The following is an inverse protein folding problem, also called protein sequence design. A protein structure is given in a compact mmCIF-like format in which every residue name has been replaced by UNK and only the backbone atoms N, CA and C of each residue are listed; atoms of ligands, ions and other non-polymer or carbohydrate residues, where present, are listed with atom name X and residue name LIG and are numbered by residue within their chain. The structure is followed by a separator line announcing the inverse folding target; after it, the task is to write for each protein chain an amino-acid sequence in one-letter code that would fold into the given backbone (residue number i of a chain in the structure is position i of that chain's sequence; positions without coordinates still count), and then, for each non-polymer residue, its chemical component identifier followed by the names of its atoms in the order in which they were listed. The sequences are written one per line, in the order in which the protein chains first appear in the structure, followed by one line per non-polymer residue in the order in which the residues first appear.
data_IF_531799936711
#
_entry.id   IF_531799936711
#
_cell.length_a   1.000
_cell.length_b   1.000
_cell.length_c   1.000
_cell.angle_alpha   90.00
_cell.angle_beta   90.00
_cell.angle_gamma   90.00
#
_symmetry.space_group_name_H-M   'P 1'
#
loop_
_entity.id
_entity.type
_entity.pdbx_description
1 polymer ?
#
# COMPACT_ATOMS: atom_id res chain seq x y z
N UNK A 1 -7.37 21.58 -7.68
CA UNK A 1 -7.21 20.68 -6.82
C UNK A 1 -6.80 19.07 -7.16
N UNK A 2 -7.72 18.90 -8.67
CA UNK A 2 -6.76 17.64 -8.80
C UNK A 2 -5.85 17.17 -9.70
N UNK A 3 -5.23 18.47 -10.29
CA UNK A 3 -3.91 17.90 -10.83
C UNK A 3 -2.38 17.51 -10.24
N UNK A 4 -2.31 18.27 -8.98
CA UNK A 4 -1.54 17.74 -8.34
C UNK A 4 -1.50 16.46 -7.31
N UNK A 5 -2.92 15.49 -7.25
CA UNK A 5 -3.03 14.26 -6.79
C UNK A 5 -2.93 13.36 -8.25
N UNK A 6 -3.15 13.94 -9.13
CA UNK A 6 -2.89 13.18 -10.43
C UNK A 6 -1.16 12.91 -10.54
N UNK A 7 -0.98 13.93 -10.31
CA UNK A 7 0.85 14.19 -10.66
C UNK A 7 1.49 13.26 -9.50
N UNK A 8 1.00 12.98 -8.21
CA UNK A 8 1.59 12.58 -7.15
C UNK A 8 1.30 11.49 -7.46
N UNK A 9 0.44 10.81 -7.74
CA UNK A 9 -0.05 9.72 -8.34
C UNK A 9 0.63 8.89 -9.01
N UNK A 10 1.03 9.50 -10.46
CA UNK A 10 2.00 9.32 -10.83
C UNK A 10 3.82 9.25 -11.22
N UNK A 11 3.91 9.87 -9.90
CA UNK A 11 5.28 9.91 -9.54
C UNK A 11 5.30 8.52 -8.67
N UNK A 12 4.31 8.37 -7.90
CA UNK A 12 4.50 7.23 -7.25
C UNK A 12 4.59 5.34 -7.65
N UNK A 13 3.76 5.65 -9.07
CA UNK A 13 3.85 4.76 -9.57
C UNK A 13 4.71 4.23 -10.85
N UNK A 14 5.69 5.53 -11.08
CA UNK A 14 7.04 5.17 -11.57
C UNK A 14 8.11 5.11 -10.58
N UNK A 15 7.92 4.61 -9.22
CA UNK A 15 9.15 4.22 -8.72
C UNK A 15 8.99 3.39 -7.63
N UNK A 16 8.46 2.14 -7.67
CA UNK A 16 8.18 1.22 -7.12
C UNK A 16 8.88 1.22 -5.28
N UNK A 17 8.04 0.49 -4.71
CA UNK A 17 8.44 0.51 -3.01
C UNK A 17 9.73 0.36 -2.34
N UNK A 18 10.55 -0.18 -3.61
CA UNK A 18 11.67 -0.83 -3.38
C UNK A 18 12.89 0.80 -3.55
N UNK A 19 12.40 1.29 -4.37
CA UNK A 19 13.12 2.64 -4.76
C UNK A 19 12.95 3.99 -3.86
N UNK A 20 11.62 3.92 -2.94
CA UNK A 20 11.30 4.72 -1.89
C UNK A 20 12.23 4.36 -0.54
N UNK A 21 12.76 3.20 -0.81
CA UNK A 21 13.07 2.53 0.49
C UNK A 21 14.80 2.69 0.22
N UNK A 22 15.33 2.51 -1.18
CA UNK A 22 16.39 3.07 -1.33
C UNK A 22 17.06 4.47 -1.32
N UNK A 23 16.00 5.42 -1.70
CA UNK A 23 16.46 7.04 -1.45
C UNK A 23 16.00 7.06 0.08
N UNK A 24 15.62 6.59 0.91
CA UNK A 24 15.61 6.68 2.20
C UNK A 24 16.77 6.37 2.60
N UNK A 25 17.36 4.95 2.25
CA UNK A 25 18.57 4.79 2.58
C UNK A 25 20.12 5.51 2.52
N UNK A 26 19.60 6.49 1.44
CA UNK A 26 20.96 7.38 0.62
C UNK A 26 20.84 8.49 1.48
N UNK A 27 19.10 9.28 1.36
CA UNK A 27 19.19 10.38 2.76
C UNK A 27 19.90 9.95 3.81
N UNK A 28 19.48 8.79 4.73
CA UNK A 28 19.87 8.69 5.70
C UNK A 28 21.53 8.43 5.84
N UNK A 29 22.17 8.27 4.91
CA UNK A 29 23.36 7.64 4.80
C UNK A 29 24.56 9.52 4.68
N UNK A 30 23.56 10.08 3.66
CA UNK A 30 23.87 11.40 3.65
C UNK A 30 24.03 12.19 4.89
N UNK A 31 22.96 11.99 5.92
CA UNK A 31 22.93 12.96 6.75
C UNK A 31 23.83 11.86 8.17
N UNK A 32 24.18 11.25 8.06
CA UNK A 32 25.25 10.12 9.22
C UNK A 32 26.26 10.88 8.83
N UNK A 33 26.58 11.17 7.44
CA UNK A 33 28.13 11.43 6.71
C UNK A 33 28.41 12.75 7.01
N UNK A 34 27.44 13.82 7.19
CA UNK A 34 27.41 14.95 7.16
C UNK A 34 27.06 15.72 9.17
N UNK A 35 26.90 14.76 9.93
CA UNK A 35 26.83 14.42 10.77
C UNK A 35 28.28 14.31 11.55
N UNK A 36 28.94 13.11 10.77
CA UNK A 36 29.85 12.64 11.24
C UNK A 36 31.64 13.89 11.06
N UNK A 37 31.33 14.55 9.79
CA UNK A 37 31.48 15.73 9.39
C UNK A 37 31.51 17.04 10.57
N UNK A 38 30.29 17.22 11.16
CA UNK A 38 29.72 17.83 12.41
C UNK A 38 30.05 17.57 13.57
N UNK A 39 30.91 16.63 13.70
CA UNK A 39 31.34 15.63 14.99
C UNK A 39 33.46 16.03 15.16
N UNK A 40 33.44 16.08 14.24
CA UNK A 40 35.02 16.06 13.36
C UNK A 40 35.03 17.84 13.30
N UNK A 41 33.93 18.65 12.99
CA UNK A 41 34.47 19.96 12.30
C UNK A 41 34.51 20.70 13.87
N UNK A 42 35.95 21.38 13.44
CA UNK A 42 36.55 22.04 14.58
C UNK A 42 35.85 23.38 14.34
N UNK A 43 35.28 23.94 13.87
CA UNK A 43 34.56 25.36 13.82
C UNK A 43 33.06 25.46 14.09
N UNK A 44 32.89 26.25 14.69
CA UNK A 44 31.56 26.39 15.70
C UNK A 44 30.20 26.87 14.72
N UNK A 45 30.52 27.67 13.74
CA UNK A 45 29.66 27.97 12.54
C UNK A 45 28.89 27.15 11.98
N UNK A 46 30.22 25.67 11.48
CA UNK A 46 29.70 24.34 10.99
C UNK A 46 28.73 23.79 11.74
N UNK A 47 29.21 23.13 12.56
CA UNK A 47 28.40 22.79 13.73
C UNK A 47 26.63 23.26 13.79
N UNK A 48 26.95 24.30 13.97
CA UNK A 48 25.01 24.72 14.64
C UNK A 48 24.03 24.53 13.11
N UNK A 49 24.84 24.66 11.71
CA UNK A 49 24.19 24.31 10.03
C UNK A 49 24.06 22.92 10.14
N UNK A 50 25.14 22.27 11.10
CA UNK A 50 24.97 20.61 10.83
C UNK A 50 23.67 20.19 11.67
N UNK A 51 23.70 20.63 12.80
CA UNK A 51 22.06 20.50 13.66
C UNK A 51 21.17 20.49 13.07
N UNK A 52 20.80 21.78 12.79
CA UNK A 52 19.92 21.86 12.39
C UNK A 52 19.33 21.45 10.96
N UNK A 53 20.14 20.92 10.21
CA UNK A 53 20.50 20.26 8.71
C UNK A 53 20.06 18.75 9.25
N UNK A 54 20.73 18.28 10.19
CA UNK A 54 20.42 16.63 10.33
C UNK A 54 18.88 16.67 11.39
N UNK A 55 18.55 17.76 11.73
CA UNK A 55 16.80 17.90 12.44
C UNK A 55 16.16 18.00 11.02
N UNK A 56 16.35 18.66 9.87
CA UNK A 56 15.37 18.61 9.35
C UNK A 56 15.52 17.57 8.17
N UNK A 57 16.65 16.68 7.92
CA UNK A 57 17.18 15.31 7.60
C UNK A 57 16.37 14.21 8.03
N UNK A 58 16.25 14.17 9.62
CA UNK A 58 15.48 13.63 10.12
C UNK A 58 13.64 13.53 10.34
N UNK A 59 13.70 14.52 10.42
CA UNK A 59 11.97 14.53 10.13
C UNK A 59 11.69 14.49 8.89
N UNK A 60 12.60 14.80 7.68
CA UNK A 60 12.46 14.13 6.32
C UNK A 60 12.10 12.79 6.49
N UNK A 61 13.10 11.97 7.06
CA UNK A 61 13.10 10.66 7.14
C UNK A 61 12.09 9.92 7.70
N UNK A 62 11.64 10.78 8.93
CA UNK A 62 10.47 9.86 9.55
C UNK A 62 9.48 9.97 9.00
N UNK A 63 9.00 11.19 8.43
CA UNK A 63 7.83 11.23 6.75
C UNK A 63 8.14 10.12 5.96
N UNK A 64 9.09 9.70 5.37
CA UNK A 64 9.32 8.57 4.39
C UNK A 64 8.99 7.58 4.65
N UNK A 65 9.40 7.32 6.01
CA UNK A 65 9.03 6.32 6.89
C UNK A 65 7.42 5.77 6.97
N UNK A 66 6.77 7.14 7.76
CA UNK A 66 5.15 6.82 7.40
C UNK A 66 4.11 6.38 6.23
N UNK A 67 4.66 7.14 4.77
CA UNK A 67 4.54 7.22 4.22
C UNK A 67 5.00 5.78 3.36
N UNK A 68 6.03 4.81 3.99
CA UNK A 68 6.06 3.52 3.38
C UNK A 68 5.08 2.64 4.19
N UNK A 69 5.22 2.60 5.75
CA UNK A 69 4.16 1.84 6.13
C UNK A 69 2.26 1.72 5.85
N UNK A 70 2.34 3.34 5.29
CA UNK A 70 1.00 3.05 4.77
C UNK A 70 0.64 2.89 3.46
N UNK A 71 1.09 3.04 2.57
CA UNK A 71 1.87 2.58 1.52
C UNK A 71 1.60 0.78 1.61
N UNK A 72 2.47 0.27 2.52
CA UNK A 72 2.63 -1.22 2.93
C UNK A 72 0.99 -1.87 3.51
N UNK A 73 0.58 -0.80 4.09
CA UNK A 73 -0.74 -1.20 4.55
C UNK A 73 -2.27 -1.44 3.71
N UNK A 74 -1.64 -0.20 2.60
CA UNK A 74 -2.71 -0.48 1.46
C UNK A 74 -2.38 -1.63 0.38
N UNK A 75 -0.85 -1.60 0.28
CA UNK A 75 -0.60 -3.13 -0.77
C UNK A 75 -1.30 -4.50 -0.20
N UNK A 76 -1.05 -4.79 0.92
CA UNK A 76 -1.39 -5.76 1.73
C UNK A 76 -2.95 -6.02 2.45
N UNK A 77 -3.79 -5.02 2.03
CA UNK A 77 -5.32 -4.85 2.10
C UNK A 77 -6.05 -6.37 0.74
N UNK A 78 -5.14 -6.15 -0.25
CA UNK A 78 -5.52 -7.60 -1.04
C UNK A 78 -5.40 -8.63 -0.97
N UNK A 79 -6.30 -9.29 0.38
CA UNK A 79 -5.90 -10.70 1.05
C UNK A 79 -6.46 -10.94 -0.09
N UNK A 80 -5.58 -12.17 -0.88
CA UNK A 80 -6.35 -13.23 -1.70
C UNK A 80 -6.46 -13.87 -1.37
N UNK A 81 -7.81 -14.22 -1.77
CA UNK A 81 -8.68 -15.33 -1.87
C UNK A 81 -8.77 -16.84 -2.70
N UNK A 82 -9.07 -18.34 -2.47
CA UNK A 82 -9.46 -19.51 -3.41
C UNK A 82 -10.98 -19.52 -3.19
N UNK A 83 -11.62 -19.60 -4.04
CA UNK A 83 -12.76 -20.24 -3.92
C UNK A 83 -12.83 -21.40 -3.71
N UNK A 84 -13.55 -22.16 -2.81
CA UNK A 84 -13.53 -23.38 -1.96
C UNK A 84 -14.92 -24.09 -2.65
N UNK A 85 -15.70 -23.49 -2.28
CA UNK A 85 -17.04 -23.91 -2.92
C UNK A 85 -17.03 -24.65 -4.86
N UNK A 86 -17.69 -26.01 -5.11
CA UNK A 86 -17.90 -26.10 -6.44
C UNK A 86 -18.56 -25.16 -7.34
N UNK A 87 -19.52 -24.33 -6.95
CA UNK A 87 -19.88 -23.53 -7.85
C UNK A 87 -20.49 -22.17 -6.99
N UNK A 88 -19.94 -21.04 -6.98
CA UNK A 88 -20.16 -19.93 -6.55
C UNK A 88 -21.03 -19.03 -7.45
N UNK A 89 -21.93 -18.30 -6.72
CA UNK A 89 -22.48 -17.21 -7.95
C UNK A 89 -22.08 -15.84 -6.96
N UNK A 90 -21.70 -15.35 -7.72
CA UNK A 90 -20.75 -13.66 -7.29
C UNK A 90 -21.93 -12.52 -7.68
N UNK A 91 -22.60 -11.94 -6.69
CA UNK A 91 -23.73 -11.00 -6.94
C UNK A 91 -23.52 -9.57 -7.09
N UNK A 92 -23.96 -8.88 -7.24
CA UNK A 92 -23.90 -7.72 -8.01
C UNK A 92 -24.07 -6.70 -6.42
N UNK A 93 -24.51 -7.20 -5.68
CA UNK A 93 -24.73 -6.41 -4.29
C UNK A 93 -24.67 -7.43 -2.82
N UNK A 94 -23.97 -7.13 -1.41
CA UNK A 94 -23.99 -7.90 -0.23
C UNK A 94 -25.54 -8.08 0.14
N UNK A 95 -26.42 -8.43 -0.20
CA UNK A 95 -27.62 -8.78 0.09
C UNK A 95 -28.13 -10.15 -0.01
N UNK A 96 -29.11 -10.33 0.74
CA UNK A 96 -29.17 -11.44 0.85
C UNK A 96 -31.05 -11.81 0.25
N UNK A 97 -31.51 -11.08 -0.26
CA UNK A 97 -32.71 -10.95 -0.91
C UNK A 97 -33.19 -10.39 -1.91
N UNK A 98 -31.98 -9.82 -2.20
CA UNK A 98 -32.33 -9.21 -3.55
C UNK A 98 -31.18 -8.35 -4.94
N UNK A 99 -30.00 -9.03 -4.54
CA UNK A 99 -29.06 -8.93 -5.22
C UNK A 99 -29.09 -10.01 -6.53
N UNK A 100 -28.71 -9.62 -8.01
CA UNK A 100 -28.44 -10.02 -9.08
C UNK A 100 -27.41 -10.92 -9.20
N UNK A 101 -27.18 -12.03 -9.73
CA UNK A 101 -26.10 -12.97 -10.15
C UNK A 101 -25.31 -12.48 -11.33
N UNK A 102 -24.36 -11.76 -11.32
CA UNK A 102 -23.64 -11.04 -12.50
C UNK A 102 -22.77 -12.39 -12.79
N UNK A 103 -21.97 -13.08 -12.24
CA UNK A 103 -21.41 -14.43 -12.79
C UNK A 103 -21.24 -15.51 -11.95
N UNK A 104 -20.74 -16.83 -12.46
CA UNK A 104 -20.69 -18.04 -11.74
C UNK A 104 -18.61 -18.12 -12.23
N UNK A 105 -18.77 -18.66 -10.63
CA UNK A 105 -16.97 -19.31 -10.28
C UNK A 105 -17.19 -20.67 -9.49
N UNK A 106 -16.27 -21.07 -10.12
CA UNK A 106 -15.33 -22.51 -10.02
C UNK A 106 -14.45 -22.92 -8.83
N UNK A 107 -14.52 -23.69 -8.16
CA UNK A 107 -13.86 -24.14 -7.20
C UNK A 107 -11.89 -23.97 -7.81
N UNK A 108 -10.98 -23.27 -7.16
CA UNK A 108 -9.61 -22.83 -7.30
C UNK A 108 -9.38 -21.88 -8.31
N UNK A 109 -10.11 -21.31 -8.35
CA UNK A 109 -10.75 -19.78 -8.89
C UNK A 109 -9.94 -18.60 -7.69
N UNK A 110 -8.61 -18.08 -7.93
CA UNK A 110 -7.76 -17.00 -7.57
C UNK A 110 -8.91 -16.14 -7.35
N UNK A 111 -9.42 -15.34 -6.85
CA UNK A 111 -9.86 -13.76 -6.01
C UNK A 111 -8.89 -12.74 -5.48
N UNK A 112 -9.16 -11.52 -5.69
CA UNK A 112 -8.61 -10.55 -4.83
C UNK A 112 -9.60 -9.84 -4.11
N UNK A 113 -9.62 -9.49 -2.82
CA UNK A 113 -10.76 -9.32 -2.01
C UNK A 113 -10.10 -7.58 -1.96
N UNK A 114 -11.41 -6.76 -2.15
CA UNK A 114 -11.26 -5.40 -2.54
C UNK A 114 -12.27 -4.57 -0.98
N UNK A 115 -12.85 -5.53 -0.69
CA UNK A 115 -13.79 -4.57 0.74
C UNK A 115 -14.86 -5.84 1.15
N UNK A 116 -15.13 -6.09 2.88
CA UNK A 116 -16.09 -6.87 3.27
C UNK A 116 -17.06 -6.22 4.26
N UNK A 117 -18.32 -6.96 3.98
CA UNK A 117 -19.38 -6.50 4.67
C UNK A 117 -20.12 -7.35 5.14
N UNK A 118 -20.33 -7.35 6.59
CA UNK A 118 -20.93 -9.07 6.49
C UNK A 118 -20.83 -9.93 6.74
N UNK A 119 -21.14 -10.89 6.23
CA UNK A 119 -20.47 -12.31 5.91
C UNK A 119 -20.26 -12.50 4.26
N UNK A 120 -20.26 -11.11 4.02
CA UNK A 120 -20.14 -10.77 2.32
C UNK A 120 -18.70 -10.36 2.03
N UNK A 121 -17.63 -10.57 0.98
CA UNK A 121 -16.52 -10.13 0.42
C UNK A 121 -17.11 -9.65 -0.85
N UNK A 122 -16.46 -8.47 -1.19
CA UNK A 122 -16.14 -8.09 -2.44
C UNK A 122 -14.88 -8.11 -3.28
N UNK A 123 -15.02 -9.29 -4.30
CA UNK A 123 -14.17 -9.85 -4.84
C UNK A 123 -13.85 -9.17 -6.27
N UNK A 124 -12.15 -9.46 -7.06
CA UNK A 124 -11.83 -9.29 -7.98
C UNK A 124 -11.35 -10.21 -8.71
N UNK A 125 -12.00 -10.11 -9.88
CA UNK A 125 -11.35 -11.74 -10.72
C UNK A 125 -10.17 -11.44 -11.33
N UNK A 126 -9.16 -11.90 -11.85
CA UNK A 126 -7.97 -11.74 -12.69
C UNK A 126 -7.93 -10.76 -14.15
N UNK A 127 -9.35 -11.13 -14.54
CA UNK A 127 -9.89 -10.44 -15.67
C UNK A 127 -10.67 -9.17 -15.53
N UNK A 128 -10.01 -8.40 -14.26
CA UNK A 128 -10.90 -7.28 -13.72
C UNK A 128 -12.81 -7.13 -13.83
N UNK A 129 -13.37 -8.63 -13.57
CA UNK A 129 -14.89 -8.63 -13.14
C UNK A 129 -14.65 -8.38 -11.80
N UNK A 130 -15.75 -7.89 -10.90
CA UNK A 130 -15.72 -7.35 -9.52
C UNK A 130 -16.73 -7.85 -8.99
N UNK A 131 -17.79 -8.41 -7.95
CA UNK A 131 -18.60 -8.77 -7.86
C UNK A 131 -18.42 -9.55 -5.99
N UNK A 132 -19.93 -9.46 -5.13
CA UNK A 132 -19.38 -10.14 -4.04
C UNK A 132 -19.62 -11.47 -3.72
N UNK A 133 -19.37 -12.14 -2.61
CA UNK A 133 -19.05 -13.53 -2.47
C UNK A 133 -19.70 -13.61 -1.28
N UNK A 134 -20.19 -14.46 -0.88
CA UNK A 134 -20.03 -14.99 0.74
C UNK A 134 -18.94 -15.95 1.35
N UNK A 135 -18.03 -15.18 2.32
CA UNK A 135 -17.41 -15.69 3.10
C UNK A 135 -17.13 -17.22 3.12
N UNK A 136 -17.96 -17.82 3.25
CA UNK A 136 -18.07 -19.18 3.38
C UNK A 136 -17.84 -19.87 2.25
N UNK A 137 -17.55 -19.51 0.83
CA UNK A 137 -17.38 -19.91 -0.67
C UNK A 137 -15.74 -20.07 -0.45
N UNK A 138 -15.06 -19.16 0.19
CA UNK A 138 -13.75 -18.82 -0.18
C UNK A 138 -12.82 -18.74 1.00
N UNK A 139 -12.03 -19.18 0.84
CA UNK A 139 -10.71 -19.38 2.16
C UNK A 139 -9.44 -18.14 1.57
N UNK A 140 -9.17 -17.42 2.98
CA UNK A 140 -8.21 -16.57 2.36
C UNK A 140 -6.60 -17.46 2.76
N UNK A 141 -5.69 -16.76 1.83
CA UNK A 141 -4.60 -17.31 1.75
C UNK A 141 -3.32 -16.25 2.14
#
# INVERSE_FOLDING_TARGET
EFILKSVARKICYLMGSNAWAVIFLVLLAAALMMGMLFLLGSTVGRRRAGFYCGIALLLLSAGALSFSIWQKSDSEKADTAIVMSPVSSVKSSPSSGSSKDLFVIHEGTKVTILDEVGTWKNISLADGRQGWIETADIEII
#
